data_IF_877156441601
#
_entry.id   IF_877156441601
#
_cell.length_a   1.000
_cell.length_b   1.000
_cell.length_c   1.000
_cell.angle_alpha   90.00
_cell.angle_beta   90.00
_cell.angle_gamma   90.00
#
_symmetry.space_group_name_H-M   'P 1'
#
loop_
_entity.id
_entity.type
_entity.pdbx_description
1 polymer ?
#
# COMPACT_ATOMS: atom_id res chain seq x y z
N UNK A 1 37.27 16.86 -3.36
CA UNK A 1 36.14 17.51 -3.73
C UNK A 1 34.83 16.14 -3.51
N UNK A 2 34.44 16.81 -1.90
CA UNK A 2 33.02 15.62 -1.98
C UNK A 2 32.01 16.17 -2.73
N UNK A 3 31.33 14.80 -2.99
CA UNK A 3 30.58 15.66 -4.26
C UNK A 3 29.03 15.43 -3.91
N UNK A 4 28.55 15.50 -2.57
CA UNK A 4 27.58 15.57 -1.96
C UNK A 4 27.32 16.29 -0.35
N UNK A 5 26.80 17.14 -0.40
CA UNK A 5 26.68 17.92 1.05
C UNK A 5 25.51 17.59 2.26
N UNK A 6 24.44 17.05 1.34
CA UNK A 6 23.32 16.49 1.86
C UNK A 6 22.93 15.15 1.43
N UNK A 7 22.20 14.04 1.22
CA UNK A 7 21.54 12.86 1.27
C UNK A 7 20.30 12.98 1.97
N UNK A 8 18.98 13.39 1.16
CA UNK A 8 17.72 13.43 1.25
C UNK A 8 17.30 12.09 1.70
N UNK A 9 16.94 10.88 2.78
CA UNK A 9 16.17 9.47 2.11
C UNK A 9 14.38 9.96 2.44
N UNK A 10 13.98 9.43 1.27
CA UNK A 10 12.61 9.54 1.34
C UNK A 10 12.51 8.20 1.92
N UNK A 11 11.70 8.12 3.09
CA UNK A 11 11.02 7.24 3.70
C UNK A 11 9.94 6.11 2.98
N UNK A 12 9.55 6.63 2.12
CA UNK A 12 8.87 5.52 1.29
C UNK A 12 9.08 4.89 0.33
N UNK A 13 9.30 3.36 0.69
CA UNK A 13 10.21 2.43 -0.33
C UNK A 13 11.62 2.29 -0.07
N UNK A 14 12.38 3.18 0.75
CA UNK A 14 14.02 2.59 0.95
C UNK A 14 14.08 2.09 1.85
N UNK A 15 13.52 1.87 3.31
CA UNK A 15 13.83 1.67 4.18
C UNK A 15 13.00 0.42 5.21
N UNK A 16 11.18 0.41 4.35
CA UNK A 16 10.31 -0.17 4.40
C UNK A 16 9.92 -1.02 3.27
N UNK A 17 9.40 -2.71 2.87
CA UNK A 17 8.63 -3.11 2.26
C UNK A 17 7.15 -2.34 2.25
N UNK A 18 6.80 -0.88 2.42
CA UNK A 18 5.55 -0.60 3.19
C UNK A 18 4.18 -0.35 2.02
N UNK A 19 5.09 -0.83 0.58
CA UNK A 19 4.23 -0.55 -1.01
C UNK A 19 3.93 -2.24 -0.63
N UNK A 20 4.38 -3.20 -0.31
CA UNK A 20 4.11 -4.64 -0.16
C UNK A 20 2.95 -4.77 0.40
N UNK A 21 3.40 -4.81 1.97
CA UNK A 21 2.46 -4.63 3.10
C UNK A 21 0.77 -3.86 2.56
N UNK A 22 1.19 -2.86 2.42
CA UNK A 22 -0.08 -1.72 1.91
C UNK A 22 -0.96 -2.22 0.62
N UNK A 23 -0.13 -2.36 -0.24
CA UNK A 23 -1.11 -3.63 -1.33
C UNK A 23 -1.33 -4.62 -0.82
N UNK A 24 -0.81 -5.01 -0.07
CA UNK A 24 -1.59 -6.60 0.46
C UNK A 24 -3.10 -6.67 1.10
N UNK A 25 -2.59 -5.48 2.06
CA UNK A 25 -3.82 -5.17 2.99
C UNK A 25 -5.43 -4.81 2.02
N UNK A 26 -4.71 -3.84 0.72
CA UNK A 26 -5.70 -3.32 -0.16
C UNK A 26 -6.50 -4.34 -1.40
N UNK A 27 -5.47 -5.59 -1.38
CA UNK A 27 -5.67 -7.12 -1.85
C UNK A 27 -6.48 -7.44 -0.63
N UNK A 28 -6.84 -8.20 0.12
CA UNK A 28 -7.59 -8.32 1.19
C UNK A 28 -8.87 -7.50 1.29
N UNK A 29 -8.87 -6.43 1.31
CA UNK A 29 -10.15 -5.62 1.44
C UNK A 29 -10.90 -5.72 0.29
N UNK A 30 -10.32 -5.76 -0.51
CA UNK A 30 -11.02 -5.72 -2.28
C UNK A 30 -11.47 -7.27 -2.45
N UNK A 31 -10.76 -8.58 -2.28
CA UNK A 31 -11.42 -9.66 -2.49
C UNK A 31 -12.52 -10.29 -1.33
N UNK A 32 -12.76 -9.67 -0.11
CA UNK A 32 -13.51 -9.49 1.16
C UNK A 32 -14.74 -8.67 -0.01
N UNK A 33 -14.80 -8.34 -0.92
CA UNK A 33 -15.39 -7.44 -1.60
C UNK A 33 -16.00 -7.82 -2.86
N UNK A 34 -15.48 -9.28 -2.72
CA UNK A 34 -15.30 -9.82 -4.41
C UNK A 34 -14.79 -9.33 -5.80
N UNK A 35 -13.27 -8.52 -5.80
CA UNK A 35 -12.80 -8.11 -6.71
C UNK A 35 -11.97 -8.92 -7.25
N UNK A 36 -11.52 -10.07 -6.43
CA UNK A 36 -10.96 -11.46 -6.90
C UNK A 36 -9.29 -11.03 -7.51
N UNK A 37 -8.63 -10.21 -7.04
CA UNK A 37 -7.48 -9.59 -7.32
C UNK A 37 -5.83 -10.67 -6.84
N UNK A 38 -5.03 -10.35 -7.37
CA UNK A 38 -3.62 -10.81 -6.83
C UNK A 38 -2.91 -10.11 -6.15
N UNK A 39 -1.96 -10.06 -5.63
CA UNK A 39 -1.00 -8.71 -4.91
C UNK A 39 -0.17 -8.32 -6.61
N UNK A 40 0.22 -9.40 -7.51
CA UNK A 40 0.94 -8.96 -8.90
C UNK A 40 0.10 -7.89 -9.65
N UNK A 41 -1.28 -8.25 -9.37
CA UNK A 41 -2.41 -6.87 -10.04
C UNK A 41 -2.19 -5.45 -8.96
N UNK A 42 -2.10 -5.48 -7.97
CA UNK A 42 -2.52 -4.38 -6.93
C UNK A 42 -0.23 -3.82 -7.20
N UNK A 43 0.48 -4.13 -7.23
CA UNK A 43 1.65 -4.09 -7.72
C UNK A 43 1.71 -3.71 -9.11
N UNK A 44 1.14 -3.35 -9.77
CA UNK A 44 0.74 -3.54 -11.71
C UNK A 44 -0.06 -2.04 -11.41
N UNK A 45 -0.71 -1.84 -10.62
CA UNK A 45 -2.73 -1.33 -10.59
C UNK A 45 -2.49 -0.06 -9.60
N UNK A 46 -1.96 -0.33 -8.39
CA UNK A 46 -1.79 0.43 -7.33
C UNK A 46 -0.72 0.92 -6.83
N UNK A 47 0.25 0.92 -7.44
CA UNK A 47 1.83 1.49 -6.63
C UNK A 47 1.78 2.39 -7.47
N UNK A 48 2.15 3.55 -6.67
CA UNK A 48 2.57 5.29 -7.01
C UNK A 48 1.14 5.46 -7.57
N UNK A 49 -0.26 5.34 -7.48
CA UNK A 49 -1.16 5.71 -7.25
C UNK A 49 -2.20 6.06 -5.67
N UNK A 50 -2.74 7.28 -6.30
CA UNK A 50 -3.70 7.79 -4.97
C UNK A 50 -4.86 6.55 -4.40
N UNK A 51 -4.66 6.97 -3.01
CA UNK A 51 -5.61 5.72 -2.70
C UNK A 51 -7.41 5.94 -3.24
N UNK A 52 -7.60 6.73 -3.30
CA UNK A 52 -8.71 7.42 -4.35
C UNK A 52 -8.76 6.63 -5.61
N UNK A 53 -7.74 6.82 -6.30
CA UNK A 53 -7.81 6.23 -7.94
C UNK A 53 -7.57 4.93 -7.57
N UNK A 54 -6.99 4.17 -6.14
CA UNK A 54 -7.46 2.93 -5.98
C UNK A 54 -8.87 2.13 -6.08
N UNK A 55 -9.14 2.76 -4.63
CA UNK A 55 -10.71 2.78 -4.34
C UNK A 55 -11.72 2.78 -5.67
N UNK A 56 -11.71 3.61 -6.73
CA UNK A 56 -12.47 3.68 -7.75
C UNK A 56 -12.24 2.32 -8.95
N UNK A 57 -11.29 2.07 -8.66
CA UNK A 57 -10.83 0.86 -9.31
C UNK A 57 -11.35 -0.05 -8.55
N UNK A 58 -11.20 -0.72 -7.40
CA UNK A 58 -12.26 -1.22 -6.76
C UNK A 58 -13.48 -1.35 -6.86
N UNK A 59 -14.04 -0.24 -7.05
CA UNK A 59 -15.77 -0.26 -7.04
C UNK A 59 -15.88 -0.83 -8.96
N UNK A 60 -15.10 -0.23 -9.62
CA UNK A 60 -14.90 -0.56 -10.79
C UNK A 60 -14.91 -2.01 -11.20
N UNK A 61 -14.43 -3.06 -10.62
CA UNK A 61 -14.04 -4.45 -10.13
C UNK A 61 -15.37 -5.18 -9.98
N UNK A 62 -15.70 -4.34 -8.56
CA UNK A 62 -16.82 -5.38 -7.88
C UNK A 62 -18.26 -4.88 -8.34
N UNK A 63 -18.18 -3.64 -9.31
CA UNK A 63 -19.30 -3.18 -10.13
C UNK A 63 -20.06 -2.61 -8.94
N UNK A 64 -20.20 -2.34 -7.65
CA UNK A 64 -20.71 -1.33 -6.78
C UNK A 64 -20.08 -0.80 -5.99
N UNK A 65 -19.97 0.43 -5.54
CA UNK A 65 -19.72 1.03 -4.30
C UNK A 65 -18.56 0.50 -3.24
N UNK A 66 -17.97 1.34 -2.98
CA UNK A 66 -17.14 0.67 -1.72
C UNK A 66 -18.02 1.43 -0.33
N UNK A 67 -17.83 0.54 0.82
CA UNK A 67 -18.25 1.32 2.07
C UNK A 67 -17.73 2.54 2.30
N UNK A 68 -18.59 3.43 2.74
CA UNK A 68 -18.06 4.70 3.63
C UNK A 68 -16.96 4.59 4.42
N UNK A 69 -16.77 3.40 4.95
CA UNK A 69 -15.82 3.25 5.98
C UNK A 69 -14.32 2.63 5.22
N UNK A 70 -14.65 2.15 4.08
CA UNK A 70 -13.49 1.28 3.85
C UNK A 70 -12.15 2.08 3.57
N UNK A 71 -11.77 3.70 3.31
CA UNK A 71 -10.99 3.99 3.89
C UNK A 71 -10.53 4.25 4.87
N UNK A 72 -11.07 4.15 5.87
CA UNK A 72 -10.98 4.50 7.55
C UNK A 72 -10.14 2.75 7.92
N UNK A 73 -10.40 1.99 7.20
CA UNK A 73 -10.57 0.32 7.70
C UNK A 73 -9.64 0.14 6.93
N UNK A 74 -9.11 0.57 5.92
CA UNK A 74 -7.86 0.44 5.30
C UNK A 74 -6.48 1.50 5.85
N UNK A 75 -6.98 2.77 6.07
CA UNK A 75 -5.82 2.93 7.21
C UNK A 75 -5.34 2.73 8.17
N UNK A 76 -6.60 1.72 9.35
CA UNK A 76 -6.63 1.44 10.76
C UNK A 76 -5.50 -0.30 10.16
N UNK A 77 -6.01 -1.00 9.19
CA UNK A 77 -5.62 -2.25 8.85
C UNK A 77 -4.08 -2.23 8.31
N UNK A 78 -3.96 -1.26 7.48
CA UNK A 78 -2.38 -0.74 7.06
C UNK A 78 -1.30 -0.29 8.06
N UNK A 79 -1.81 -0.04 8.55
CA UNK A 79 -1.46 0.80 10.03
C UNK A 79 -0.72 -0.50 10.94
N UNK A 80 -1.80 -1.04 11.39
CA UNK A 80 -1.54 -2.47 11.93
C UNK A 80 -0.76 -3.26 11.54
N UNK A 81 -0.90 -3.80 10.72
CA UNK A 81 0.16 -4.16 9.52
C UNK A 81 1.56 -4.05 9.37
N UNK A 82 1.77 -2.28 9.24
CA UNK A 82 3.09 -1.81 9.56
C UNK A 82 3.26 -2.04 10.52
N UNK A 83 2.54 -1.71 11.75
CA UNK A 83 3.59 -2.08 13.29
C UNK A 83 4.02 -3.48 13.44
N UNK A 84 2.74 -4.46 12.86
CA UNK A 84 3.68 -5.79 12.98
C UNK A 84 4.57 -6.63 12.26
N UNK A 85 4.71 -6.21 10.79
CA UNK A 85 5.14 -6.37 9.91
C UNK A 85 6.56 -5.38 9.32
N UNK A 86 6.65 -4.48 10.13
CA UNK A 86 7.78 -3.72 9.89
C UNK A 86 9.23 -4.78 10.74
N UNK A 87 9.59 -4.92 9.68
CA UNK A 87 11.24 -5.24 9.61
C UNK A 87 12.63 -4.38 9.85
N UNK A 88 13.52 -4.02 10.38
CA UNK A 88 14.25 -3.02 9.32
C UNK A 88 14.94 -3.66 8.23
N UNK A 89 14.72 -2.96 7.11
CA UNK A 89 15.30 -3.09 6.16
C UNK A 89 16.80 -3.88 6.50
N UNK A 90 17.27 -4.63 5.79
CA UNK A 90 18.54 -5.21 6.07
C UNK A 90 19.87 -4.73 5.48
N UNK A 91 20.86 -4.20 6.33
CA UNK A 91 21.81 -3.09 5.90
C UNK A 91 21.49 -1.78 6.31
N UNK A 92 20.45 -0.90 7.29
CA UNK A 92 20.54 -0.05 7.99
C UNK A 92 21.49 -0.12 9.24
N UNK A 93 22.68 -0.17 9.14
CA UNK A 93 23.52 0.34 10.16
C UNK A 93 24.33 1.75 9.79
#
# INVERSE_FOLDING_TARGET
MSKYKCVIFDCDGVLVDSEVIGNGVMVEMANELGAQIDLSYAMTHFKGSFLYSCMTRIESLIGQPLPSTFEKDYRQRSYEAFRTQIKPVKDVE
#
